data_IF_551013159936
#
_entry.id   IF_551013159936
#
_cell.length_a   1.000
_cell.length_b   1.000
_cell.length_c   1.000
_cell.angle_alpha   90.00
_cell.angle_beta   90.00
_cell.angle_gamma   90.00
#
_symmetry.space_group_name_H-M   'P 1'
#
loop_
_entity.id
_entity.type
_entity.pdbx_description
1 polymer ?
#
# COMPACT_ATOMS: atom_id res chain seq x y z
N UNK A 1 -27.75 -2.03 0.21
CA UNK A 1 -27.15 -3.53 0.06
C UNK A 1 -27.19 -3.64 -1.60
N UNK A 2 -28.73 -4.36 -2.16
CA UNK A 2 -28.21 -4.50 -4.14
C UNK A 2 -27.65 -3.43 -4.76
N UNK A 3 -28.15 -2.10 -4.99
CA UNK A 3 -27.36 -0.73 -5.04
C UNK A 3 -25.73 -0.87 -5.09
N UNK A 4 -25.10 -1.30 -4.13
CA UNK A 4 -23.83 -1.86 -3.84
C UNK A 4 -23.43 -2.77 -4.27
N UNK A 5 -24.14 -4.07 -4.63
CA UNK A 5 -23.05 -5.37 -5.64
C UNK A 5 -22.86 -4.93 -6.75
N UNK A 6 -21.21 -5.03 -6.88
CA UNK A 6 -20.71 -4.46 -7.83
C UNK A 6 -21.25 -5.48 -9.69
N UNK A 7 -20.14 -5.15 -10.57
CA UNK A 7 -20.60 -5.97 -11.37
C UNK A 7 -19.62 -7.28 -11.21
N UNK A 8 -18.66 -7.49 -10.58
CA UNK A 8 -17.72 -8.38 -10.50
C UNK A 8 -17.15 -7.91 -9.33
N UNK A 9 -16.89 -9.36 -8.23
CA UNK A 9 -16.83 -9.52 -7.04
C UNK A 9 -18.06 -9.47 -5.61
N UNK A 10 -19.19 -9.17 -6.31
CA UNK A 10 -20.26 -8.80 -5.15
C UNK A 10 -19.95 -7.43 -4.34
N UNK A 11 -20.30 -7.82 -3.18
CA UNK A 11 -20.50 -6.54 -2.13
C UNK A 11 -19.19 -6.45 -1.80
N UNK A 12 -18.63 -5.16 -1.86
CA UNK A 12 -17.32 -4.74 -1.22
C UNK A 12 -16.05 -5.43 -1.97
N UNK A 13 -16.26 -6.38 -3.12
CA UNK A 13 -15.44 -7.10 -3.46
C UNK A 13 -14.27 -8.17 -2.26
N UNK A 14 -15.03 -8.35 -1.32
CA UNK A 14 -14.43 -9.08 -0.38
C UNK A 14 -15.08 -10.45 -0.38
N UNK A 15 -14.60 -10.88 0.33
CA UNK A 15 -15.15 -12.86 1.20
C UNK A 15 -15.70 -12.17 2.49
N UNK A 16 -15.54 -11.42 3.50
CA UNK A 16 -16.52 -11.35 4.55
C UNK A 16 -18.20 -10.26 3.86
N UNK A 17 -18.15 -9.28 2.94
CA UNK A 17 -18.85 -8.86 2.32
C UNK A 17 -19.82 -9.43 1.54
N UNK A 18 -19.13 -10.32 0.87
CA UNK A 18 -20.02 -11.14 -0.10
C UNK A 18 -20.92 -12.35 1.12
N UNK A 19 -20.46 -12.82 2.35
CA UNK A 19 -20.95 -13.63 2.97
C UNK A 19 -22.17 -13.03 3.66
N UNK A 20 -21.76 -11.85 4.42
CA UNK A 20 -22.61 -11.24 5.18
C UNK A 20 -23.71 -10.68 4.13
N UNK A 21 -23.76 -10.83 2.88
CA UNK A 21 -24.67 -10.14 2.21
C UNK A 21 -25.69 -11.54 2.13
N UNK A 22 -25.13 -12.43 1.50
CA UNK A 22 -26.23 -13.50 1.67
C UNK A 22 -26.49 -13.82 3.12
N UNK A 23 -26.02 -13.61 4.10
CA UNK A 23 -26.63 -13.73 5.85
C UNK A 23 -27.67 -13.17 5.90
N UNK A 24 -27.48 -11.94 5.50
CA UNK A 24 -28.65 -10.79 5.26
C UNK A 24 -29.91 -10.90 4.65
N UNK A 25 -29.69 -11.61 3.32
CA UNK A 25 -31.08 -11.88 2.34
C UNK A 25 -31.36 -13.11 3.01
N UNK A 26 -30.46 -14.25 3.50
CA UNK A 26 -31.40 -14.79 3.93
C UNK A 26 -32.55 -15.18 5.23
N UNK A 27 -32.12 -13.88 5.82
CA UNK A 27 -32.62 -13.41 7.24
C UNK A 27 -33.57 -12.57 6.94
N UNK A 28 -33.72 -11.82 5.84
CA UNK A 28 -34.94 -11.25 5.13
C UNK A 28 -35.64 -12.07 4.26
N UNK A 29 -35.90 -13.45 4.55
CA UNK A 29 -36.60 -14.52 3.66
C UNK A 29 -36.29 -15.05 2.23
N UNK A 30 -35.21 -14.19 1.80
CA UNK A 30 -35.05 -14.46 0.31
C UNK A 30 -34.90 -16.07 -0.10
N UNK A 31 -35.48 -16.61 -0.72
CA UNK A 31 -35.43 -17.78 -1.73
C UNK A 31 -33.89 -18.72 -1.60
N UNK A 32 -33.39 -19.61 -1.69
CA UNK A 32 -31.89 -20.08 -2.07
C UNK A 32 -31.88 -19.33 -3.70
N UNK A 33 -32.33 -20.05 -4.28
CA UNK A 33 -32.51 -19.72 -5.74
C UNK A 33 -32.56 -18.09 -6.28
N UNK A 34 -32.73 -17.08 -5.22
CA UNK A 34 -32.83 -15.97 -5.57
C UNK A 34 -31.25 -15.38 -6.72
N UNK A 35 -31.60 -14.79 -7.50
CA UNK A 35 -30.54 -14.40 -8.36
C UNK A 35 -29.26 -13.76 -7.38
N UNK A 36 -29.22 -12.96 -6.58
CA UNK A 36 -28.63 -12.51 -5.57
C UNK A 36 -27.61 -13.42 -4.81
N UNK A 37 -28.40 -14.26 -4.48
CA UNK A 37 -28.00 -15.46 -3.65
C UNK A 37 -26.84 -15.98 -4.26
N UNK A 38 -27.64 -16.85 -5.68
CA UNK A 38 -26.77 -17.30 -6.33
C UNK A 38 -25.49 -16.99 -6.84
N UNK A 39 -25.53 -15.57 -7.72
CA UNK A 39 -24.34 -15.01 -7.69
C UNK A 39 -23.79 -14.83 -6.55
N UNK A 40 -23.55 -13.98 -5.40
CA UNK A 40 -22.30 -13.91 -4.41
C UNK A 40 -22.28 -15.38 -4.19
N UNK A 41 -22.83 -16.44 -4.21
CA UNK A 41 -22.14 -17.85 -4.26
C UNK A 41 -21.21 -17.86 -4.92
N UNK A 42 -21.29 -17.70 -6.34
CA UNK A 42 -20.36 -18.19 -7.48
C UNK A 42 -19.46 -16.94 -7.34
N UNK A 43 -19.00 -15.71 -6.96
CA UNK A 43 -18.41 -14.45 -6.43
C UNK A 43 -17.49 -15.36 -5.30
N UNK A 44 -18.32 -16.28 -4.17
CA UNK A 44 -17.24 -17.04 -2.99
C UNK A 44 -16.41 -18.34 -3.88
N UNK A 45 -16.97 -18.98 -4.66
CA UNK A 45 -16.09 -19.86 -5.60
C UNK A 45 -15.12 -19.60 -5.90
N UNK A 46 -15.52 -18.16 -6.76
CA UNK A 46 -14.24 -17.73 -7.45
C UNK A 46 -12.51 -17.47 -6.18
N UNK A 47 -12.72 -17.00 -5.42
CA UNK A 47 -12.24 -16.88 -4.23
C UNK A 47 -11.58 -18.57 -3.59
N UNK A 48 -12.17 -19.68 -3.97
CA UNK A 48 -11.45 -20.86 -3.45
C UNK A 48 -10.54 -20.90 -4.15
N UNK A 49 -9.57 -21.47 -3.28
CA UNK A 49 -8.36 -21.88 -4.10
C UNK A 49 -8.29 -23.41 -3.66
N UNK A 50 -7.93 -24.55 -4.31
CA UNK A 50 -8.15 -25.99 -4.40
C UNK A 50 -7.04 -26.47 -4.64
N UNK A 51 -6.17 -27.16 -3.67
CA UNK A 51 -4.86 -28.43 -3.95
C UNK A 51 -5.35 -29.88 -3.67
N UNK A 52 -4.46 -30.52 -4.17
CA UNK A 52 -4.18 -31.47 -3.95
C UNK A 52 -4.66 -32.18 -2.56
N UNK A 53 -4.65 -31.88 -1.50
CA UNK A 53 -4.85 -32.40 -0.20
C UNK A 53 -4.95 -30.65 0.46
N UNK A 54 -5.49 -29.72 0.25
CA UNK A 54 -6.33 -28.52 0.78
C UNK A 54 -6.85 -27.42 0.24
N UNK A 55 -8.00 -27.20 0.95
CA UNK A 55 -8.48 -25.83 0.53
C UNK A 55 -8.68 -24.66 1.42
N UNK A 56 -8.66 -23.69 0.60
CA UNK A 56 -9.12 -22.11 1.15
C UNK A 56 -9.35 -21.28 0.35
N UNK A 57 -10.34 -20.17 1.13
CA UNK A 57 -10.75 -19.25 0.45
C UNK A 57 -9.68 -18.10 0.75
N UNK A 58 -9.41 -17.43 -0.26
CA UNK A 58 -8.60 -16.36 0.02
C UNK A 58 -9.54 -15.04 0.14
N UNK A 59 -9.47 -14.00 0.70
CA UNK A 59 -10.59 -13.08 1.05
C UNK A 59 -10.71 -12.30 -0.16
N UNK A 60 -9.91 -11.66 -0.88
CA UNK A 60 -10.03 -11.13 -2.05
C UNK A 60 -9.20 -11.41 -3.04
N UNK A 61 -9.25 -10.08 -4.10
CA UNK A 61 -7.94 -10.43 -5.69
C UNK A 61 -7.68 -9.04 -5.37
N UNK A 62 -5.98 -8.72 -5.77
CA UNK A 62 -5.66 -7.46 -5.92
C UNK A 62 -4.83 -7.01 -7.10
N UNK A 63 -5.43 -7.24 -8.32
CA UNK A 63 -5.28 -6.59 -9.66
C UNK A 63 -4.67 -5.67 -9.40
N UNK A 64 -5.55 -4.36 -8.95
CA UNK A 64 -5.28 -2.83 -9.47
C UNK A 64 -4.00 -2.54 -8.69
N UNK A 65 -3.86 -2.69 -7.23
CA UNK A 65 -2.49 -2.62 -6.24
C UNK A 65 -1.01 -3.33 -6.95
N UNK A 66 -1.59 -4.59 -7.41
CA UNK A 66 0.10 -5.31 -8.06
C UNK A 66 0.19 -5.14 -8.88
N UNK A 67 -0.53 -4.59 -10.63
CA UNK A 67 -0.03 -4.27 -11.41
C UNK A 67 0.54 -2.99 -11.09
N UNK A 68 -0.06 -1.93 -10.27
CA UNK A 68 0.52 -1.06 -10.40
C UNK A 68 2.20 -0.92 -9.25
N UNK A 69 2.22 -1.87 -8.62
CA UNK A 69 3.67 -1.87 -7.61
C UNK A 69 4.40 -2.90 -8.94
N UNK A 70 3.87 -3.91 -10.17
CA UNK A 70 4.61 -4.49 -10.55
C UNK A 70 5.22 -3.44 -11.99
N UNK A 71 4.88 -2.26 -12.33
CA UNK A 71 4.81 -1.54 -13.36
C UNK A 71 6.18 -0.71 -12.39
N UNK A 72 6.02 0.08 -11.05
CA UNK A 72 6.89 0.38 -10.16
C UNK A 72 8.11 0.00 -10.26
N UNK A 73 8.41 -1.38 -10.05
CA UNK A 73 9.47 -2.24 -9.77
C UNK A 73 10.47 -2.70 -11.27
N UNK A 74 9.29 -2.80 -12.22
CA UNK A 74 9.78 -3.36 -13.67
C UNK A 74 10.74 -1.97 -14.12
N UNK A 75 9.85 -0.72 -13.89
CA UNK A 75 10.30 0.66 -14.27
C UNK A 75 11.74 0.43 -13.70
N UNK A 76 11.50 0.79 -12.57
CA UNK A 76 12.73 1.17 -11.59
C UNK A 76 14.33 0.25 -12.05
N UNK A 77 13.70 -1.29 -12.41
CA UNK A 77 14.79 -1.73 -12.34
C UNK A 77 15.48 -2.00 -14.03
N UNK A 78 14.88 -0.88 -15.20
CA UNK A 78 15.40 -0.42 -15.75
C UNK A 78 14.76 -0.47 -17.44
N UNK A 79 13.36 -0.63 -17.13
CA UNK A 79 12.73 -1.01 -18.33
C UNK A 79 12.21 0.27 -18.57
N UNK A 80 12.20 0.94 -19.80
CA UNK A 80 12.16 1.93 -20.37
C UNK A 80 10.54 2.28 -20.15
N UNK A 81 9.70 3.35 -20.47
CA UNK A 81 8.44 4.12 -19.66
C UNK A 81 7.98 3.55 -21.20
N UNK A 82 8.22 3.34 -22.17
CA UNK A 82 7.58 3.25 -23.40
C UNK A 82 7.37 1.22 -23.78
N UNK A 83 8.37 0.75 -22.72
CA UNK A 83 8.24 -1.15 -22.69
C UNK A 83 6.38 -1.65 -23.18
N UNK A 84 6.50 -2.16 -23.79
CA UNK A 84 4.95 -2.81 -24.31
C UNK A 84 3.94 -3.43 -23.16
N UNK A 85 4.99 -4.05 -21.70
CA UNK A 85 4.09 -4.22 -20.92
C UNK A 85 3.76 -3.22 -19.88
N UNK A 86 4.55 -2.10 -20.08
CA UNK A 86 4.56 -0.96 -18.60
C UNK A 86 3.35 -0.61 -19.56
N UNK A 87 3.15 0.24 -20.76
CA UNK A 87 1.97 0.95 -21.62
C UNK A 87 0.96 -0.15 -21.57
N UNK A 88 0.86 -1.54 -21.51
CA UNK A 88 -0.89 -2.28 -21.23
C UNK A 88 -1.19 -2.09 -20.21
N UNK A 89 0.20 -2.36 -18.99
CA UNK A 89 -0.56 -1.65 -17.65
C UNK A 89 -1.51 -0.91 -17.12
N UNK A 90 -0.56 0.22 -17.99
CA UNK A 90 -1.05 1.99 -17.84
C UNK A 90 -2.14 1.72 -18.32
N UNK A 91 -2.14 1.36 -19.11
CA UNK A 91 -3.76 1.30 -20.13
C UNK A 91 -4.83 0.15 -19.49
N UNK A 92 -4.75 -0.02 -19.14
CA UNK A 92 -5.74 -1.06 -18.46
C UNK A 92 -5.87 -0.67 -16.84
N UNK A 93 -5.00 0.06 -16.10
CA UNK A 93 -5.24 0.96 -14.86
C UNK A 93 -5.91 2.20 -15.37
N UNK A 94 -5.60 2.77 -16.53
CA UNK A 94 -6.52 4.51 -16.56
C UNK A 94 -7.79 3.87 -16.69
N UNK A 95 -7.93 2.87 -17.81
CA UNK A 95 -9.29 2.37 -17.76
C UNK A 95 -10.16 1.78 -15.83
N UNK A 96 -9.58 1.76 -15.19
CA UNK A 96 -9.98 1.31 -13.90
C UNK A 96 -10.21 2.92 -13.27
N UNK A 97 -10.10 3.92 -13.57
CA UNK A 97 -10.74 4.93 -12.96
C UNK A 97 -11.59 5.04 -12.59
N UNK A 98 -12.02 5.71 -10.94
CA UNK A 98 -13.54 5.64 -10.72
C UNK A 98 -14.08 6.99 -10.96
N UNK A 99 -15.21 6.80 -11.74
CA UNK A 99 -15.84 8.32 -12.75
C UNK A 99 -17.32 8.71 -11.88
N UNK A 100 -17.45 7.84 -10.91
CA UNK A 100 -18.68 7.51 -10.32
C UNK A 100 -18.46 8.09 -9.09
N UNK A 101 -19.72 8.53 -8.08
CA UNK A 101 -20.17 9.02 -7.07
C UNK A 101 -20.26 7.68 -6.15
N UNK A 102 -19.26 7.97 -5.11
CA UNK A 102 -19.28 6.97 -3.68
C UNK A 102 -19.69 6.84 -2.56
N UNK A 103 -19.96 6.36 -1.64
CA UNK A 103 -20.38 6.52 -0.45
C UNK A 103 -19.06 7.66 0.25
N UNK A 104 -18.16 8.15 -0.20
CA UNK A 104 -17.34 8.95 0.32
C UNK A 104 -17.04 10.73 -0.02
N UNK A 105 -18.46 10.35 -0.60
CA UNK A 105 -19.07 11.85 -1.17
C UNK A 105 -19.61 12.45 0.43
N UNK A 106 -19.91 11.95 0.90
CA UNK A 106 -21.07 12.20 2.34
C UNK A 106 -20.01 13.42 2.70
N UNK A 107 -18.37 12.84 2.79
CA UNK A 107 -18.13 14.01 3.32
C UNK A 107 -17.06 14.75 2.60
N UNK A 108 -17.12 14.85 1.27
CA UNK A 108 -16.59 15.41 0.69
C UNK A 108 -16.99 15.73 -0.65
N UNK A 109 -18.09 15.87 -0.39
CA UNK A 109 -19.07 16.87 -1.57
C UNK A 109 -19.44 17.15 -2.96
N UNK A 110 -17.88 18.03 -2.91
CA UNK A 110 -17.25 19.19 -3.76
C UNK A 110 -16.09 18.40 -4.64
N UNK A 111 -15.92 17.46 -4.52
CA UNK A 111 -15.01 16.78 -5.47
C UNK A 111 -15.17 16.31 -6.39
N UNK A 112 -14.63 16.55 -7.74
CA UNK A 112 -15.13 15.16 -8.60
C UNK A 112 -14.97 13.79 -8.43
N UNK A 113 -15.43 13.02 -8.66
CA UNK A 113 -14.75 11.42 -8.08
C UNK A 113 -13.67 11.42 -9.30
N UNK A 114 -12.92 10.63 -8.57
CA UNK A 114 -11.28 9.64 -9.07
C UNK A 114 -10.83 8.98 -8.09
N UNK A 115 -9.87 8.11 -8.22
CA UNK A 115 -9.70 6.94 -7.51
C UNK A 115 -9.45 5.40 -8.14
N UNK A 116 -8.89 4.83 -7.68
CA UNK A 116 -8.64 3.99 -7.99
C UNK A 116 -8.84 2.56 -6.57
N UNK A 117 -9.89 1.39 -7.33
CA UNK A 117 -10.04 0.45 -6.01
C UNK A 117 -8.89 -0.31 -6.35
N UNK A 118 -8.84 -1.38 -5.14
CA UNK A 118 -7.98 -2.53 -5.21
C UNK A 118 -8.77 -3.55 -5.91
N UNK A 119 -9.60 -4.17 -6.19
CA UNK A 119 -10.29 -5.50 -6.93
C UNK A 119 -10.29 -4.93 -8.39
N UNK A 120 -11.03 -5.87 -9.21
CA UNK A 120 -10.99 -5.77 -10.52
C UNK A 120 -12.53 -4.70 -10.57
N UNK A 121 -13.38 -4.71 -9.53
CA UNK A 121 -14.25 -3.66 -9.57
C UNK A 121 -15.10 -3.60 -8.13
N UNK A 122 -14.49 -2.39 -7.88
CA UNK A 122 -15.13 -1.62 -6.82
C UNK A 122 -15.02 -0.17 -6.54
N UNK A 123 -16.46 0.41 -7.52
CA UNK A 123 -15.99 1.67 -8.11
C UNK A 123 -16.81 1.95 -6.37
N UNK A 124 -17.70 1.93 -6.06
CA UNK A 124 -18.44 2.95 -4.62
C UNK A 124 -17.33 3.10 -3.70
N UNK A 125 -16.18 2.25 -3.62
CA UNK A 125 -15.26 2.26 -2.41
C UNK A 125 -13.90 2.59 -3.35
N UNK A 126 -13.23 4.12 -4.03
CA UNK A 126 -12.12 4.10 -4.15
C UNK A 126 -11.12 4.22 -3.02
N UNK A 127 -10.07 3.44 -3.49
CA UNK A 127 -8.92 2.90 -1.96
C UNK A 127 -7.75 4.64 -2.38
N UNK A 128 -7.41 5.10 -1.34
CA UNK A 128 -6.72 6.51 -1.27
C UNK A 128 -5.09 5.77 -1.12
N UNK A 129 -4.66 4.87 -0.80
CA UNK A 129 -3.54 4.19 -0.95
C UNK A 129 -3.18 3.44 -2.71
N UNK A 130 -3.98 3.05 -2.91
CA UNK A 130 -4.30 2.41 -4.11
C UNK A 130 -3.90 3.22 -5.25
N UNK A 131 -4.51 4.49 -5.17
CA UNK A 131 -5.05 5.33 -6.16
C UNK A 131 -3.68 6.39 -5.97
N UNK A 132 -2.90 6.81 -5.04
CA UNK A 132 -1.39 6.85 -4.89
C UNK A 132 -0.32 6.55 -5.67
N UNK A 133 -0.62 4.98 -5.04
CA UNK A 133 0.65 3.94 -6.12
C UNK A 133 0.21 3.85 -7.41
N UNK A 134 -0.92 3.68 -8.14
CA UNK A 134 -1.50 3.84 -9.30
C UNK A 134 -1.29 5.10 -9.87
N UNK A 135 -0.91 6.61 -9.58
CA UNK A 135 -0.64 7.78 -10.17
C UNK A 135 0.53 7.40 -10.33
N UNK A 136 1.50 6.82 -9.05
CA UNK A 136 3.14 6.67 -9.56
C UNK A 136 3.53 5.33 -10.36
N UNK A 137 2.48 5.18 -11.09
CA UNK A 137 2.68 4.16 -11.88
C UNK A 137 2.82 4.02 -13.00
N UNK A 138 1.47 5.37 -13.19
CA UNK A 138 0.87 5.73 -14.56
C UNK A 138 1.98 6.90 -14.66
N UNK A 139 2.84 7.45 -13.77
CA UNK A 139 3.53 8.57 -14.38
C UNK A 139 5.11 7.89 -14.66
N UNK A 140 5.27 6.35 -14.74
CA UNK A 140 6.48 5.65 -15.47
C UNK A 140 5.88 4.85 -16.36
N UNK A 141 5.16 5.48 -16.94
CA UNK A 141 4.47 4.92 -18.62
C UNK A 141 4.79 5.89 -19.23
N UNK A 142 4.70 5.57 -20.63
CA UNK A 142 3.93 6.60 -21.73
C UNK A 142 2.96 5.95 -22.20
N UNK A 143 1.87 6.82 -22.30
CA UNK A 143 0.52 6.30 -22.50
C UNK A 143 -0.31 6.96 -24.33
N UNK A 144 -0.65 5.96 -24.70
CA UNK A 144 -1.08 6.75 -26.57
C UNK A 144 -2.01 7.75 -26.08
N UNK A 145 -2.08 8.80 -27.06
CA UNK A 145 -2.96 9.72 -26.81
C UNK A 145 -2.60 11.24 -25.76
N UNK A 146 -1.68 11.53 -25.09
CA UNK A 146 -1.09 12.66 -24.70
C UNK A 146 -2.14 13.27 -23.67
N UNK A 147 -2.39 13.95 -23.53
CA UNK A 147 -3.15 15.02 -22.08
C UNK A 147 -4.43 13.96 -21.57
N UNK A 148 -4.91 12.73 -21.94
CA UNK A 148 -5.84 12.15 -20.68
C UNK A 148 -4.91 11.60 -19.70
N UNK A 149 -3.49 11.88 -19.75
CA UNK A 149 -2.76 10.96 -18.39
C UNK A 149 -2.61 12.78 -17.61
N UNK A 150 -2.28 13.53 -18.26
CA UNK A 150 -2.63 15.09 -17.41
C UNK A 150 -3.82 15.12 -16.38
N UNK A 151 -4.52 14.85 -17.23
CA UNK A 151 -6.20 15.31 -16.99
C UNK A 151 -6.58 14.41 -15.54
N UNK A 152 -5.86 13.04 -16.04
CA UNK A 152 -6.18 11.99 -14.20
C UNK A 152 -5.47 12.37 -13.33
N UNK A 153 -4.01 12.72 -13.81
CA UNK A 153 -3.07 13.47 -12.45
C UNK A 153 -3.67 14.59 -11.64
N UNK A 154 -4.16 15.55 -12.45
CA UNK A 154 -4.81 16.78 -12.04
C UNK A 154 -6.03 16.40 -11.25
N UNK A 155 -7.14 15.45 -11.83
CA UNK A 155 -8.44 14.99 -11.15
C UNK A 155 -8.19 14.26 -9.55
N UNK A 156 -7.32 12.99 -10.08
CA UNK A 156 -6.75 12.33 -9.12
C UNK A 156 -6.01 13.01 -7.62
N UNK A 157 -5.52 13.57 -8.05
CA UNK A 157 -4.32 14.49 -6.94
C UNK A 157 -5.54 14.97 -6.58
N UNK A 158 -6.60 15.97 -6.83
CA UNK A 158 -7.77 17.01 -6.23
C UNK A 158 -8.79 15.93 -5.73
N UNK A 159 -8.82 14.98 -5.78
CA UNK A 159 -9.39 13.82 -5.21
C UNK A 159 -8.86 13.36 -4.02
N UNK A 160 -7.45 13.23 -4.08
CA UNK A 160 -6.45 12.97 -2.67
C UNK A 160 -6.39 13.64 -2.02
N UNK A 161 -6.41 15.32 -2.16
CA UNK A 161 -5.90 16.34 -1.37
C UNK A 161 -7.73 16.69 -0.53
N UNK A 162 -8.87 16.42 -1.22
CA UNK A 162 -9.91 16.46 -0.87
C UNK A 162 -10.76 15.16 0.25
N UNK A 163 -9.34 14.29 0.33
CA UNK A 163 -9.33 13.16 1.20
C UNK A 163 -8.92 13.14 2.59
N UNK A 164 -7.82 14.42 2.70
CA UNK A 164 -6.92 15.05 3.83
C UNK A 164 -8.15 14.79 4.97
N UNK A 165 -7.97 13.70 5.93
CA UNK A 165 -8.91 14.32 7.19
C UNK A 165 -8.58 15.75 8.13
N UNK A 166 -8.82 15.76 8.61
CA UNK A 166 -8.81 17.34 9.89
C UNK A 166 -7.33 17.30 10.45
N UNK A 167 -7.10 16.35 10.93
CA UNK A 167 -5.86 16.06 11.73
C UNK A 167 -4.89 15.69 10.70
N UNK A 168 -4.63 16.11 9.59
CA UNK A 168 -3.59 16.37 8.48
C UNK A 168 -3.48 14.68 7.78
N UNK A 169 -3.64 13.75 8.26
CA UNK A 169 -3.23 12.11 8.03
C UNK A 169 -4.80 11.76 6.65
N UNK A 170 -4.27 10.72 6.08
CA UNK A 170 -5.21 10.05 5.12
C UNK A 170 -5.95 8.68 5.86
N UNK A 171 -7.30 8.22 5.81
CA UNK A 171 -7.94 6.66 5.95
C UNK A 171 -7.30 6.54 4.53
N UNK A 172 -7.99 5.32 4.10
CA UNK A 172 -8.41 4.05 3.07
C UNK A 172 -9.20 5.00 2.20
N UNK A 173 -10.19 4.82 2.65
CA UNK A 173 -11.63 4.79 2.08
C UNK A 173 -12.49 6.41 2.34
N UNK A 174 -12.25 7.15 3.99
CA UNK A 174 -12.81 7.49 4.74
C UNK A 174 -12.30 8.90 4.95
N UNK A 175 -13.23 9.82 5.12
CA UNK A 175 -12.56 10.85 5.77
C UNK A 175 -13.04 11.38 7.15
N UNK A 176 -12.19 11.37 8.07
CA UNK A 176 -12.68 12.22 9.39
C UNK A 176 -13.45 10.62 10.09
N UNK A 177 -12.95 9.84 9.79
CA UNK A 177 -13.77 8.33 10.33
C UNK A 177 -12.83 7.28 11.43
N UNK A 178 -12.70 8.20 12.74
CA UNK A 178 -11.71 7.79 13.66
C UNK A 178 -12.45 8.28 15.04
N UNK A 179 -13.80 7.92 15.32
CA UNK A 179 -14.94 8.31 16.49
C UNK A 179 -14.14 6.66 17.02
N UNK A 180 -13.62 6.48 17.56
CA UNK A 180 -12.97 4.90 18.85
C UNK A 180 -13.92 5.01 19.65
N UNK A 181 -15.11 5.58 19.89
CA UNK A 181 -16.53 5.04 20.84
C UNK A 181 -16.80 3.94 19.99
N UNK A 182 -16.71 4.18 18.22
CA UNK A 182 -17.58 3.11 17.70
C UNK A 182 -16.96 1.50 17.74
N UNK A 183 -15.23 1.55 17.97
CA UNK A 183 -14.91 0.43 18.45
C UNK A 183 -15.66 -0.65 19.57
N UNK A 184 -16.73 -0.26 20.19
CA UNK A 184 -17.31 -0.71 21.57
C UNK A 184 -18.61 -1.10 20.64
N UNK A 185 -18.93 -1.16 19.63
CA UNK A 185 -20.12 -1.62 19.26
C UNK A 185 -20.31 -2.70 18.78
N UNK A 186 -20.87 -4.04 19.59
CA UNK A 186 -20.81 -5.36 19.60
C UNK A 186 -21.32 -6.24 18.73
N UNK A 187 -21.76 -5.63 17.70
CA UNK A 187 -22.01 -5.97 16.30
C UNK A 187 -20.86 -5.37 15.16
N UNK A 188 -19.60 -4.78 15.25
CA UNK A 188 -18.65 -4.48 14.52
C UNK A 188 -17.58 -5.69 14.49
N UNK A 189 -18.19 -5.95 13.30
CA UNK A 189 -16.64 -7.20 13.30
C UNK A 189 -15.25 -6.31 13.25
N UNK A 190 -14.48 -6.80 13.97
CA UNK A 190 -12.76 -6.70 13.44
C UNK A 190 -12.70 -5.11 13.52
N UNK A 191 -13.52 -4.32 13.95
CA UNK A 191 -13.33 -2.66 14.10
C UNK A 191 -13.23 -1.99 13.00
N UNK A 192 -14.10 -2.85 11.97
CA UNK A 192 -15.12 -2.15 10.74
C UNK A 192 -15.39 -1.13 10.43
N UNK A 193 -15.82 -0.57 11.72
CA UNK A 193 -16.82 0.58 11.56
C UNK A 193 -16.00 1.97 11.20
N UNK A 194 -14.47 1.99 11.32
CA UNK A 194 -13.41 3.03 11.81
C UNK A 194 -12.50 3.26 10.08
N UNK A 195 -12.42 3.84 9.59
CA UNK A 195 -11.33 4.31 8.98
C UNK A 195 -10.22 5.40 9.79
N UNK A 196 -9.85 4.87 10.39
CA UNK A 196 -8.70 6.20 10.74
C UNK A 196 -7.11 6.81 10.22
N UNK A 197 -6.66 7.89 10.00
CA UNK A 197 -5.68 8.25 9.21
C UNK A 197 -4.77 7.53 10.00
N UNK A 198 -3.56 6.68 9.25
CA UNK A 198 -2.86 6.30 9.02
C UNK A 198 -1.77 6.27 8.63
N UNK A 199 -0.23 6.22 9.70
CA UNK A 199 1.03 6.81 8.87
C UNK A 199 1.52 6.40 8.02
N UNK A 200 1.31 4.49 7.01
CA UNK A 200 1.56 4.25 5.69
C UNK A 200 0.50 5.08 4.40
N UNK A 201 -0.28 5.13 4.93
CA UNK A 201 -1.66 5.72 3.62
C UNK A 201 -0.98 7.14 3.59
N UNK A 202 -0.83 7.88 4.40
CA UNK A 202 -0.61 9.36 4.97
C UNK A 202 0.94 9.56 3.95
N UNK A 203 1.56 8.62 4.55
CA UNK A 203 2.84 8.29 3.54
C UNK A 203 3.07 8.38 2.34
N UNK A 204 1.72 7.54 1.85
CA UNK A 204 1.79 7.33 0.47
C UNK A 204 1.19 8.35 -0.27
N UNK A 205 0.23 9.26 0.39
CA UNK A 205 -0.38 10.57 -0.15
C UNK A 205 0.97 11.02 -0.33
N UNK A 206 1.75 11.12 0.62
CA UNK A 206 3.33 12.71 0.48
C UNK A 206 4.17 11.99 -0.90
N UNK A 207 4.11 10.69 -0.63
CA UNK A 207 5.12 10.40 -2.42
C UNK A 207 4.75 10.90 -3.27
N UNK A 208 3.24 10.34 -3.78
CA UNK A 208 2.73 10.97 -4.37
C UNK A 208 2.86 12.74 -5.08
N UNK A 209 2.48 13.16 -3.76
CA UNK A 209 2.67 14.93 -3.85
C UNK A 209 4.02 15.34 -4.50
N UNK A 210 4.85 14.88 -3.36
CA UNK A 210 6.66 15.46 -3.37
C UNK A 210 6.01 14.85 -4.96
N UNK A 211 6.48 14.33 -5.76
CA UNK A 211 6.26 13.48 -7.49
C UNK A 211 5.60 14.80 -8.41
N UNK A 212 4.61 15.40 -7.49
CA UNK A 212 3.90 16.27 -8.79
C UNK A 212 4.22 17.81 -8.43
N UNK A 213 5.46 17.77 -7.55
CA UNK A 213 5.56 19.16 -6.94
C UNK A 213 5.38 19.81 -5.73
N UNK A 214 4.33 19.11 -4.86
CA UNK A 214 4.36 19.54 -3.54
C UNK A 214 5.57 19.56 -2.54
N UNK A 215 5.73 20.03 -2.10
CA UNK A 215 6.63 20.21 -0.78
C UNK A 215 6.09 21.07 0.38
N UNK A 216 7.13 20.94 1.33
CA UNK A 216 7.04 21.39 2.54
C UNK A 216 6.37 22.87 2.99
N UNK A 217 6.19 23.80 1.66
CA UNK A 217 5.42 25.14 1.38
C UNK A 217 4.50 24.82 1.67
N UNK A 218 3.55 24.27 1.09
CA UNK A 218 2.36 23.64 0.88
C UNK A 218 1.60 22.99 2.46
N UNK A 219 0.25 24.09 2.70
CA UNK A 219 0.27 23.63 3.86
C UNK A 219 -0.68 22.04 3.88
N UNK A 220 -1.22 21.81 2.96
CA UNK A 220 -1.67 20.22 2.79
C UNK A 220 -0.49 19.13 3.50
N UNK A 221 0.92 19.58 2.92
CA UNK A 221 2.22 19.22 3.29
C UNK A 221 2.27 19.00 4.61
N UNK A 222 2.44 20.34 4.88
CA UNK A 222 2.59 20.61 6.56
C UNK A 222 1.89 20.00 7.53
N UNK A 223 0.76 19.86 7.37
CA UNK A 223 -0.29 19.37 8.37
C UNK A 223 0.07 17.46 7.86
N UNK A 224 -0.08 16.93 7.02
CA UNK A 224 0.54 15.56 6.93
C UNK A 224 1.81 15.23 7.38
N UNK A 225 2.89 16.17 7.18
CA UNK A 225 4.29 15.87 7.76
C UNK A 225 4.00 15.94 9.39
N UNK A 226 3.50 16.90 10.39
CA UNK A 226 3.00 17.14 11.64
C UNK A 226 2.10 16.02 12.15
N UNK A 227 1.17 15.49 11.23
CA UNK A 227 0.43 14.20 11.61
C UNK A 227 1.38 12.80 11.99
N UNK A 228 2.37 12.85 10.54
CA UNK A 228 3.65 11.93 10.97
C UNK A 228 4.30 11.85 11.91
N UNK A 229 5.07 13.19 12.44
CA UNK A 229 5.72 13.60 13.64
C UNK A 229 4.72 13.33 14.78
N UNK A 230 3.74 13.01 15.07
CA UNK A 230 2.68 13.13 16.00
C UNK A 230 2.26 11.15 15.88
N UNK A 231 2.21 10.81 14.70
CA UNK A 231 2.11 9.11 14.98
C UNK A 231 3.17 8.60 15.53
N UNK A 232 4.49 8.85 15.28
CA UNK A 232 5.99 8.20 15.49
C UNK A 232 5.88 8.00 16.51
N UNK A 233 6.38 6.83 16.77
CA UNK A 233 6.70 5.87 18.40
C UNK A 233 8.17 6.31 19.13
N UNK A 234 8.27 5.76 20.44
CA UNK A 234 8.90 6.26 21.03
C UNK A 234 10.13 5.80 20.55
N UNK A 235 10.10 4.69 20.35
CA UNK A 235 11.54 4.39 19.58
C UNK A 235 12.10 4.69 18.11
N UNK A 236 11.42 5.23 17.97
CA UNK A 236 11.20 6.10 16.47
C UNK A 236 10.53 5.54 15.03
N UNK A 237 9.74 4.18 15.49
CA UNK A 237 9.13 3.24 14.38
C UNK A 237 7.53 4.29 14.15
N UNK A 238 7.27 3.90 13.17
CA UNK A 238 5.67 4.31 12.94
C UNK A 238 4.92 2.66 12.38
N UNK A 239 3.47 2.73 13.09
CA UNK A 239 2.78 1.79 12.24
C UNK A 239 2.27 1.49 11.21
N UNK A 240 2.47 0.04 10.70
CA UNK A 240 2.16 0.43 9.50
C UNK A 240 0.25 -0.60 9.78
N UNK A 241 -0.32 0.13 9.40
CA UNK A 241 -2.38 -0.64 9.05
C UNK A 241 -2.16 -1.52 7.89
N UNK A 242 -1.66 -1.45 6.65
CA UNK A 242 -2.03 -2.11 6.11
C UNK A 242 -0.86 -3.44 5.20
N UNK A 243 0.27 -3.16 5.94
CA UNK A 243 1.43 -4.24 5.87
C UNK A 243 2.47 -4.46 6.93
N UNK A 244 2.41 -5.34 7.33
CA UNK A 244 3.34 -6.02 8.14
C UNK A 244 4.26 -5.50 8.65
N UNK A 245 4.75 -4.74 9.91
CA UNK A 245 4.11 -3.71 10.57
C UNK A 245 4.98 -2.22 10.76
N UNK A 246 5.46 -2.51 11.89
CA UNK A 246 6.50 -1.37 12.02
C UNK A 246 7.98 -1.21 11.08
N UNK A 247 8.27 -2.45 10.35
CA UNK A 247 8.84 -1.92 9.42
C UNK A 247 8.33 -1.36 8.04
N UNK A 248 7.21 -2.09 7.99
CA UNK A 248 6.44 -1.45 7.13
C UNK A 248 5.83 -0.27 7.14
N UNK A 249 5.43 0.50 8.05
CA UNK A 249 4.88 1.70 8.04
C UNK A 249 6.12 2.59 8.42
N UNK A 250 7.39 2.62 8.86
CA UNK A 250 8.73 3.16 8.80
C UNK A 250 9.02 3.50 7.19
N UNK A 251 9.52 2.22 7.08
CA UNK A 251 9.64 2.30 5.29
C UNK A 251 8.90 3.71 4.52
N UNK A 252 7.19 3.56 4.69
CA UNK A 252 6.62 4.37 4.31
C UNK A 252 6.43 5.54 4.35
N UNK A 253 6.71 6.34 5.99
CA UNK A 253 7.10 7.38 6.75
C UNK A 253 8.19 7.89 5.92
N UNK A 254 9.31 7.39 5.75
CA UNK A 254 11.00 7.83 5.22
C UNK A 254 10.67 8.15 3.72
N UNK A 255 9.88 7.58 2.91
CA UNK A 255 9.86 7.33 1.44
C UNK A 255 8.99 8.72 1.39
N UNK A 256 7.61 8.55 1.95
CA UNK A 256 6.75 9.91 1.67
C UNK A 256 7.84 11.27 2.26
N UNK A 257 8.03 11.33 3.41
CA UNK A 257 8.80 12.48 4.06
C UNK A 257 10.18 13.28 3.10
N UNK A 258 10.61 12.03 2.54
CA UNK A 258 11.89 12.58 1.44
C UNK A 258 10.96 12.92 0.28
N UNK A 259 9.99 12.90 -0.36
CA UNK A 259 9.71 12.78 -1.51
C UNK A 259 9.08 14.32 -1.70
N UNK A 260 9.01 14.67 -0.09
CA UNK A 260 7.90 16.24 -0.19
C UNK A 260 9.36 17.20 0.65
N UNK A 261 10.19 16.68 0.12
CA UNK A 261 11.33 17.80 0.66
C UNK A 261 11.78 17.76 2.44
N UNK A 262 11.21 17.22 3.02
CA UNK A 262 11.42 17.40 4.76
C UNK A 262 13.16 16.81 4.86
N UNK A 263 13.56 17.90 5.98
CA UNK A 263 14.99 17.50 6.36
C UNK A 263 14.99 16.12 6.93
N UNK A 264 15.95 15.58 6.27
CA UNK A 264 16.11 14.03 6.51
C UNK A 264 17.40 14.03 7.50
N UNK A 265 18.10 15.24 8.11
CA UNK A 265 18.85 15.20 8.97
C UNK A 265 18.11 15.61 10.40
N UNK A 266 16.71 15.49 10.40
CA UNK A 266 16.23 15.93 11.32
C UNK A 266 16.19 14.45 12.83
N UNK A 267 15.82 15.10 13.87
CA UNK A 267 16.51 13.95 14.92
C UNK A 267 15.48 12.75 15.12
N UNK A 268 14.31 13.47 14.67
CA UNK A 268 13.10 12.33 14.70
C UNK A 268 13.05 11.08 13.14
N UNK A 269 13.86 11.82 11.95
CA UNK A 269 14.06 10.78 10.97
C UNK A 269 15.66 9.54 11.60
N UNK A 270 16.55 10.56 12.29
CA UNK A 270 17.86 9.66 12.98
C UNK A 270 16.90 8.49 13.83
N UNK A 271 16.01 9.05 14.30
CA UNK A 271 15.52 7.89 15.40
C UNK A 271 14.90 6.85 14.35
N UNK A 272 14.36 7.12 13.57
CA UNK A 272 13.56 5.99 12.90
C UNK A 272 14.75 5.26 11.91
N UNK A 273 15.69 6.35 11.35
CA UNK A 273 16.77 4.85 10.68
C UNK A 273 17.50 3.96 11.69
N UNK A 274 17.85 4.74 13.07
CA UNK A 274 18.42 3.95 14.15
C UNK A 274 18.05 2.89 14.32
N UNK A 275 16.11 3.02 14.62
CA UNK A 275 15.31 1.87 14.67
C UNK A 275 15.39 0.73 13.69
N UNK A 276 15.11 1.30 12.50
CA UNK A 276 15.16 -0.12 11.43
C UNK A 276 16.66 -0.71 11.33
N UNK A 277 17.65 0.00 12.02
CA UNK A 277 19.44 -0.54 11.94
C UNK A 277 19.26 -1.23 12.86
N UNK A 278 18.33 -1.02 14.03
CA UNK A 278 18.86 -1.86 15.21
C UNK A 278 18.02 -3.02 15.51
N UNK A 279 16.77 -3.49 14.60
CA UNK A 279 15.88 -4.62 14.21
C UNK A 279 16.50 -5.46 13.47
N UNK A 280 17.52 -5.00 12.29
CA UNK A 280 18.06 -6.01 11.08
C UNK A 280 18.56 -7.00 12.41
N UNK A 281 18.52 -8.82 11.52
CA UNK A 281 19.05 -9.76 11.48
C UNK A 281 20.05 -10.22 11.58
N UNK A 282 20.81 -11.04 12.24
CA UNK A 282 21.94 -11.40 12.17
C UNK A 282 22.73 -11.91 10.52
N UNK A 283 21.64 -12.12 10.07
CA UNK A 283 21.98 -13.20 8.38
C UNK A 283 21.99 -11.62 7.63
N UNK A 284 21.88 -10.71 7.81
CA UNK A 284 21.84 -9.02 7.09
C UNK A 284 20.11 -8.77 6.97
N UNK A 285 19.15 -9.77 7.22
CA UNK A 285 17.65 -9.50 6.57
C UNK A 285 16.91 -8.56 7.93
N UNK A 286 15.68 -8.26 7.37
CA UNK A 286 14.18 -8.11 8.07
C UNK A 286 13.00 -9.09 7.74
N UNK A 287 12.41 -9.18 9.24
CA UNK A 287 11.35 -9.95 9.70
C UNK A 287 10.71 -9.59 10.55
N UNK A 288 8.96 -8.95 10.76
CA UNK A 288 8.77 -9.03 11.82
C UNK A 288 7.16 -9.85 11.27
N UNK A 289 7.08 -10.58 12.32
CA UNK A 289 5.58 -11.23 12.81
C UNK A 289 4.56 -10.14 12.91
N UNK A 290 3.02 -10.75 12.00
CA UNK A 290 2.11 -10.51 12.54
C UNK A 290 1.62 -9.83 14.04
N UNK A 291 1.93 -10.55 14.66
CA UNK A 291 1.81 -10.88 16.57
C UNK A 291 2.07 -9.29 17.07
N UNK A 292 3.12 -8.27 16.57
CA UNK A 292 3.63 -7.41 16.82
C UNK A 292 2.00 -6.14 16.63
N UNK A 293 1.02 -6.55 16.08
CA UNK A 293 0.01 -5.72 16.11
C UNK A 293 -0.78 -5.84 17.25
N UNK A 294 -0.37 -7.60 17.95
CA UNK A 294 -1.77 -7.27 19.79
C UNK A 294 -0.29 -7.33 20.62
N UNK A 295 0.80 -7.48 20.20
CA UNK A 295 1.77 -7.10 21.55
C UNK A 295 2.83 -6.17 20.49
N UNK A 296 3.32 -4.72 21.33
CA UNK A 296 4.41 -3.88 20.53
C UNK A 296 5.97 -4.13 21.15
N UNK A 297 6.08 -5.01 22.24
CA UNK A 297 7.05 -5.22 22.34
C UNK A 297 7.59 -6.86 21.16
N UNK A 298 7.03 -7.15 20.37
CA UNK A 298 7.15 -7.80 18.97
C UNK A 298 7.76 -6.86 18.05
N UNK A 299 7.75 -5.34 17.92
CA UNK A 299 8.17 -4.46 16.77
C UNK A 299 9.43 -5.35 16.22
N UNK A 300 9.47 -5.09 15.14
CA UNK A 300 10.98 -5.81 14.15
C UNK A 300 11.47 -7.25 14.52
N UNK A 301 10.14 -8.11 15.31
CA UNK A 301 10.83 -9.15 15.49
C UNK A 301 9.89 -10.28 14.89
N UNK A 302 10.61 -11.36 13.85
CA UNK A 302 10.00 -12.20 13.16
C UNK A 302 11.09 -12.99 11.99
N UNK A 303 11.01 -13.75 11.96
CA UNK A 303 12.14 -14.80 10.45
C UNK A 303 11.94 -13.65 9.67
N UNK A 304 13.19 -14.01 9.04
CA UNK A 304 13.03 -12.35 7.82
C UNK A 304 12.36 -13.04 6.92
N UNK A 305 12.18 -12.18 5.67
CA UNK A 305 10.91 -11.99 4.65
C UNK A 305 12.03 -11.16 3.28
N UNK A 306 11.59 -11.56 2.65
CA UNK A 306 12.46 -10.64 1.21
C UNK A 306 11.49 -9.62 1.07
N UNK A 307 10.27 -9.12 1.12
CA UNK A 307 9.20 -8.41 1.24
C UNK A 307 9.84 -7.63 2.20
N UNK A 308 9.76 -7.92 3.82
CA UNK A 308 10.25 -6.73 4.62
C UNK A 308 11.79 -6.50 4.69
N UNK A 309 12.35 -7.05 4.08
CA UNK A 309 14.00 -6.94 3.93
C UNK A 309 13.89 -5.72 3.13
N UNK A 310 13.52 -5.48 1.39
CA UNK A 310 12.95 -4.87 0.90
C UNK A 310 12.60 -3.19 1.55
N UNK A 311 11.49 -3.43 1.99
CA UNK A 311 11.30 -2.01 3.06
C UNK A 311 12.00 -1.65 3.83
N UNK A 312 12.81 -2.37 4.33
CA UNK A 312 14.05 -1.88 5.70
C UNK A 312 14.95 -0.90 4.34
N UNK A 313 15.24 -1.73 3.62
CA UNK A 313 16.69 -1.38 2.74
C UNK A 313 16.21 0.06 1.88
N UNK A 314 14.67 0.33 1.33
CA UNK A 314 14.00 1.04 0.58
C UNK A 314 13.91 2.56 1.82
N UNK A 315 13.79 2.34 3.04
CA UNK A 315 13.72 3.17 4.13
C UNK A 315 14.53 4.12 4.36
N UNK A 316 15.94 3.05 4.64
CA UNK A 316 17.13 3.82 4.49
C UNK A 316 17.80 4.22 3.42
N UNK A 317 17.37 3.73 2.26
CA UNK A 317 17.59 4.51 0.93
C UNK A 317 16.84 6.15 0.94
N UNK A 318 15.53 6.08 1.41
CA UNK A 318 15.25 7.14 1.38
C UNK A 318 15.40 8.07 2.08
N UNK A 319 16.18 7.71 3.67
CA UNK A 319 16.63 8.67 4.55
C UNK A 319 18.26 8.42 3.95
N UNK A 320 18.81 8.52 2.70
CA UNK A 320 19.95 8.97 2.21
C UNK A 320 21.29 7.36 3.07
N UNK A 321 21.05 6.81 3.34
CA UNK A 321 21.56 6.03 4.25
C UNK A 321 22.49 4.03 2.86
N UNK A 322 22.76 5.21 1.70
CA UNK A 322 23.28 4.37 0.89
C UNK A 322 24.07 2.95 1.15
N UNK A 323 25.44 4.44 1.91
CA UNK A 323 26.89 3.64 1.74
C UNK A 323 26.40 2.53 3.24
N UNK A 324 25.47 2.41 4.29
CA UNK A 324 25.73 2.23 5.17
C UNK A 324 25.65 0.28 5.53
N UNK A 325 26.77 0.24 6.25
CA UNK A 325 26.30 -1.71 6.34
C UNK A 325 25.63 -2.42 6.47
N UNK A 326 24.11 -1.95 7.13
CA UNK A 326 22.88 -2.68 7.06
C UNK A 326 22.45 -2.51 5.74
N UNK A 327 22.62 -1.68 4.80
CA UNK A 327 21.60 -1.77 3.66
C UNK A 327 23.23 -2.50 2.96
N UNK A 328 24.20 -3.04 2.87
CA UNK A 328 25.32 -3.79 2.38
C UNK A 328 24.80 -5.23 2.74
N UNK A 329 24.53 -5.27 3.83
CA UNK A 329 24.06 -6.75 4.66
C UNK A 329 22.86 -7.30 3.63
N UNK A 330 21.61 -6.00 3.80
CA UNK A 330 20.37 -6.59 3.49
C UNK A 330 20.21 -6.91 1.64
N UNK A 331 21.08 -5.92 0.87
CA UNK A 331 21.81 -6.68 -0.84
C UNK A 331 22.28 -7.49 -0.65
N UNK A 332 23.11 -8.16 0.71
CA UNK A 332 23.70 -9.42 0.33
C UNK A 332 22.42 -10.57 0.46
N UNK A 333 21.47 -10.25 1.71
CA UNK A 333 20.83 -11.23 1.83
C UNK A 333 19.75 -11.31 0.63
N UNK A 334 19.25 -10.26 0.09
CA UNK A 334 18.66 -10.63 -0.84
C UNK A 334 18.77 -11.23 -1.83
N UNK A 335 20.38 -11.16 -2.79
CA UNK A 335 21.17 -11.82 -3.92
C UNK A 335 21.64 -12.99 -3.51
N UNK A 336 21.24 -13.35 -2.32
CA UNK A 336 21.90 -14.85 -1.94
C UNK A 336 20.83 -15.82 -1.17
N UNK A 337 19.79 -15.08 -1.40
CA UNK A 337 18.41 -16.12 -0.70
C UNK A 337 17.52 -15.96 -2.44
N UNK A 338 18.04 -15.32 -3.38
CA UNK A 338 17.27 -15.40 -4.49
C UNK A 338 17.84 -16.59 -5.35
N UNK A 339 16.59 -17.73 -5.93
CA UNK A 339 16.22 -19.11 -6.37
C UNK A 339 17.29 -18.29 -7.86
N UNK A 340 17.24 -19.68 -8.52
CA UNK A 340 17.66 -19.67 -10.25
C UNK A 340 17.03 -18.85 -10.87
N UNK A 341 15.44 -19.38 -10.63
CA UNK A 341 14.65 -18.80 -11.50
C UNK A 341 14.16 -17.11 -11.53
N UNK A 342 15.23 -16.50 -10.45
CA UNK A 342 14.93 -14.71 -10.16
C UNK A 342 14.06 -14.87 -9.13
N UNK A 343 13.56 -15.43 -8.50
CA UNK A 343 12.13 -15.60 -7.84
C UNK A 343 12.57 -15.55 -5.88
N UNK A 344 12.30 -15.41 -5.48
CA UNK A 344 12.21 -15.68 -3.69
C UNK A 344 10.84 -16.44 -2.95
N UNK A 345 11.29 -17.00 -1.84
CA UNK A 345 10.40 -17.46 -0.88
C UNK A 345 10.01 -16.59 -0.07
N UNK A 346 8.56 -17.02 0.46
CA UNK A 346 8.10 -16.35 1.75
C UNK A 346 7.10 -16.61 2.02
N UNK A 347 7.08 -17.28 3.16
CA UNK A 347 5.81 -17.98 3.95
C UNK A 347 5.25 -16.89 5.13
N UNK A 348 5.78 -16.75 5.21
CA UNK A 348 4.97 -14.91 6.21
C UNK A 348 3.96 -14.64 5.83
N UNK A 349 3.11 -14.02 6.53
CA UNK A 349 2.07 -12.79 6.05
C UNK A 349 2.74 -11.95 6.46
N UNK A 350 2.45 -11.12 5.30
CA UNK A 350 3.07 -9.89 5.33
C UNK A 350 2.52 -8.25 5.55
N UNK A 351 1.37 -8.90 5.47
CA UNK A 351 -0.17 -7.83 4.82
C UNK A 351 -1.20 -8.36 5.86
N UNK A 352 -2.03 -7.15 6.23
CA UNK A 352 -3.22 -7.55 7.01
C UNK A 352 -4.42 -6.76 6.20
N UNK A 353 -5.46 -7.47 6.21
CA UNK A 353 -7.20 -6.97 6.06
C UNK A 353 -7.39 -6.22 7.21
N UNK A 354 -7.47 -6.70 8.31
CA UNK A 354 -7.89 -6.25 9.76
C UNK A 354 -6.75 -6.28 10.74
N UNK A 355 -6.36 -5.51 11.18
CA UNK A 355 -5.12 -5.57 12.17
C UNK A 355 -5.52 -6.69 13.36
N UNK A 356 -4.73 -7.02 13.87
CA UNK A 356 -5.44 -8.17 14.97
C UNK A 356 -6.22 -9.68 14.70
N UNK A 357 -7.11 -9.60 13.49
CA UNK A 357 -8.09 -10.52 12.93
C UNK A 357 -7.91 -11.25 12.14
N UNK A 358 -7.06 -10.55 11.00
CA UNK A 358 -6.65 -11.37 9.66
C UNK A 358 -5.68 -10.72 8.97
N UNK A 359 -5.18 -11.62 8.46
CA UNK A 359 -3.45 -11.70 7.83
C UNK A 359 -3.80 -12.14 6.28
N UNK A 360 -2.46 -11.63 5.62
CA UNK A 360 -2.57 -11.52 3.99
C UNK A 360 -1.54 -12.12 3.46
N UNK A 361 -1.55 -12.72 2.71
CA UNK A 361 0.11 -13.43 1.99
C UNK A 361 -0.11 -12.51 0.24
N UNK A 362 0.16 -11.79 0.29
CA UNK A 362 0.33 -11.19 -1.19
C UNK A 362 1.70 -11.82 -2.07
N UNK A 363 1.04 -13.13 -2.79
CA UNK A 363 2.12 -13.84 -3.26
C UNK A 363 3.35 -12.97 -4.41
N UNK A 364 2.72 -11.30 -5.19
CA UNK A 364 3.81 -11.08 -5.85
C UNK A 364 5.20 -10.00 -4.71
N UNK A 365 4.27 -9.70 -3.34
CA UNK A 365 5.21 -8.88 -2.44
C UNK A 365 6.36 -9.67 -2.73
N UNK A 366 6.82 -10.89 -2.14
CA UNK A 366 8.22 -11.41 -2.63
C UNK A 366 8.68 -11.39 -3.96
N UNK A 367 8.21 -10.39 -5.16
CA UNK A 367 8.83 -10.58 -6.11
C UNK A 367 9.04 -9.19 -6.55
N UNK A 368 8.19 -8.05 -6.29
CA UNK A 368 8.52 -6.76 -7.38
C UNK A 368 9.23 -5.84 -5.87
N UNK A 369 8.91 -6.28 -4.60
CA UNK A 369 9.56 -5.34 -3.61
C UNK A 369 11.02 -5.73 -3.39
N UNK A 370 11.50 -6.89 -3.20
CA UNK A 370 13.02 -7.49 -3.66
C UNK A 370 13.72 -6.55 -4.77
N UNK A 371 12.80 -6.94 -5.92
CA UNK A 371 13.46 -6.01 -7.57
C UNK A 371 13.41 -4.21 -7.15
N UNK A 372 12.32 -3.84 -6.32
CA UNK A 372 12.78 -2.41 -6.53
C UNK A 372 13.63 -2.36 -5.45
N UNK A 373 14.19 -2.89 -4.12
CA UNK A 373 15.01 -2.40 -3.49
C UNK A 373 17.06 -2.82 -3.97
N UNK A 374 16.57 -3.91 -4.90
CA UNK A 374 18.03 -4.20 -5.42
C UNK A 374 18.14 -3.00 -6.78
N UNK A 375 16.93 -2.68 -7.21
CA UNK A 375 17.08 -1.78 -8.38
C UNK A 375 17.79 -0.35 -7.94
N UNK A 376 16.76 0.45 -6.89
CA UNK A 376 16.83 1.89 -6.22
C UNK A 376 18.37 1.98 -5.92
N UNK A 377 18.77 0.45 -5.36
CA UNK A 377 20.22 0.80 -4.31
C UNK A 377 21.23 0.85 -5.39
N UNK A 378 21.12 0.12 -6.73
CA UNK A 378 22.28 -0.33 -7.81
C UNK A 378 21.95 1.37 -8.40
N UNK A 379 21.06 2.07 -9.03
CA UNK A 379 21.02 2.96 -9.29
C UNK A 379 21.55 4.52 -8.07
N UNK A 380 21.33 4.74 -7.03
CA UNK A 380 22.01 5.38 -6.00
C UNK A 380 23.21 5.48 -5.86
N UNK A 381 24.09 3.87 -6.08
CA UNK A 381 25.20 3.51 -6.32
C UNK A 381 25.52 3.74 -7.23
N UNK A 382 25.34 3.98 -8.33
CA UNK A 382 25.45 4.50 -9.58
C UNK A 382 25.84 5.76 -10.34
N UNK A 383 24.96 6.64 -9.48
CA UNK A 383 24.46 8.66 -9.11
C UNK A 383 25.59 8.27 -8.59
N UNK A 384 26.41 8.14 -7.05
CA UNK A 384 27.15 8.34 -6.25
C UNK A 384 28.25 8.49 -7.27
N UNK A 385 28.42 7.26 -7.38
CA UNK A 385 29.81 6.81 -8.65
C UNK A 385 30.35 7.83 -9.40
N UNK A 386 29.14 8.55 -10.17
CA UNK A 386 29.61 9.46 -11.45
C UNK A 386 29.49 11.25 -10.72
N UNK A 387 29.12 11.45 -9.54
CA UNK A 387 28.80 12.52 -8.82
C UNK A 387 30.67 12.79 -8.39
N UNK A 388 30.92 11.88 -7.80
CA UNK A 388 32.41 11.79 -7.70
C UNK A 388 33.39 11.65 -8.36
N UNK A 389 33.37 11.33 -9.69
CA UNK A 389 34.18 11.31 -11.22
C UNK A 389 34.16 12.89 -11.28
N UNK A 390 32.77 13.55 -11.54
CA UNK A 390 32.82 14.84 -11.81
C UNK A 390 33.33 16.10 -11.33
N UNK A 391 33.68 15.46 -10.07
CA UNK A 391 34.02 16.61 -9.16
C UNK A 391 35.53 16.24 -9.24
N UNK A 392 36.27 15.59 -9.66
CA UNK A 392 37.49 15.49 -10.13
C UNK A 392 38.10 15.57 -11.30
#
# INVERSE_FOLDING_TARGET
MFARIEKSGGLGAIWPGIINSIFAMKALGYPNDHPQIRRALKEVELLKIEEEDSLHLQPCVSPVWDAAWAVIALHDSGLPRNHLALVKAGEWLLGKEVREYGDWRVKNPYVEPSGWYFEYANEWYPDVDDSAVVLMALQRTVLPGGGKKEEVFLRATRWLLGMQCRDGGWGAFDKDNNRKMLNHVPFADFGALLDPPTSDVTARCLDWLGRVGFDTGHNMVVRAVEFLKKEQERDGSWYGRWGCNYVYGTWSALAGLTSVGEDMSADYIKRAVGWLKSVQLPDGGWGERCDSYKDPALKGKGPNTPSQTAWAIMGLLAAGEVDCPEVERGVDYLLRTQKQDGSWDEEEFTATGFPRFFYLEYHLYRAYFPLMALSRYRNLRRRKAREKVEVR
#
